data_IF_922136290353
#
_entry.id   IF_922136290353
#
_cell.length_a   1.000
_cell.length_b   1.000
_cell.length_c   1.000
_cell.angle_alpha   90.00
_cell.angle_beta   90.00
_cell.angle_gamma   90.00
#
_symmetry.space_group_name_H-M   'P 1'
#
loop_
_entity.id
_entity.type
_entity.pdbx_description
1 polymer ?
#
# COMPACT_ATOMS: atom_id res chain seq x y z
N UNK A 1 23.25 -8.01 4.91
CA UNK A 1 21.88 -7.07 4.95
C UNK A 1 20.91 -8.06 4.31
N UNK A 2 20.33 -8.86 4.14
CA UNK A 2 19.38 -9.88 3.73
C UNK A 2 18.75 -10.33 4.44
N UNK A 3 17.48 -9.91 4.60
CA UNK A 3 16.26 -10.23 5.54
C UNK A 3 14.99 -10.31 4.74
N UNK A 4 14.59 -9.43 3.48
CA UNK A 4 13.74 -8.95 3.01
C UNK A 4 13.30 -10.03 1.56
N UNK A 5 14.40 -10.56 0.99
CA UNK A 5 14.43 -11.59 0.37
C UNK A 5 13.76 -12.80 0.69
N UNK A 6 12.71 -13.22 1.41
CA UNK A 6 11.78 -14.62 1.39
C UNK A 6 10.48 -14.50 1.69
N UNK A 7 10.05 -13.11 1.16
CA UNK A 7 8.18 -13.61 1.03
C UNK A 7 7.75 -12.90 -0.42
N UNK A 8 8.68 -12.95 -1.34
CA UNK A 8 8.31 -12.39 -2.77
C UNK A 8 8.25 -13.63 -3.64
N UNK A 9 7.50 -14.77 -3.04
CA UNK A 9 7.26 -16.09 -3.85
C UNK A 9 5.72 -15.16 -4.84
N UNK A 10 6.34 -15.15 -6.05
CA UNK A 10 5.17 -15.22 -7.18
C UNK A 10 4.00 -15.18 -6.86
N UNK A 11 3.36 -14.11 -6.64
CA UNK A 11 1.65 -13.88 -5.95
C UNK A 11 1.16 -14.21 -7.66
N UNK A 12 0.72 -15.42 -7.96
CA UNK A 12 0.00 -15.83 -9.20
C UNK A 12 -1.51 -15.80 -8.29
N UNK A 13 -2.60 -14.94 -9.17
CA UNK A 13 -4.01 -14.82 -8.75
C UNK A 13 -4.97 -16.24 -9.14
N UNK A 14 -4.23 -16.90 -10.58
CA UNK A 14 -4.88 -17.11 -11.22
C UNK A 14 -5.01 -19.28 -10.91
N UNK A 15 -5.25 -19.14 -9.80
CA UNK A 15 -5.47 -20.77 -9.56
C UNK A 15 -6.16 -21.17 -8.92
N UNK A 16 -7.77 -20.62 -8.91
CA UNK A 16 -9.20 -21.43 -8.52
C UNK A 16 -9.32 -22.87 -9.15
N UNK A 17 -9.29 -23.62 -8.50
CA UNK A 17 -9.24 -25.08 -9.09
C UNK A 17 -10.49 -25.74 -9.31
N UNK A 18 -11.31 -25.57 -10.30
CA UNK A 18 -12.71 -25.68 -10.50
C UNK A 18 -12.98 -27.38 -10.21
N UNK A 19 -13.64 -27.33 -8.79
CA UNK A 19 -13.63 -29.30 -8.24
C UNK A 19 -15.07 -29.67 -8.58
N UNK A 20 -15.37 -29.97 -9.56
CA UNK A 20 -16.65 -30.76 -10.21
C UNK A 20 -17.93 -30.95 -9.03
N UNK A 21 -18.59 -30.59 -9.26
CA UNK A 21 -20.23 -30.86 -7.85
C UNK A 21 -20.94 -32.13 -8.21
N UNK A 22 -20.49 -33.06 -7.82
CA UNK A 22 -21.43 -33.98 -7.86
C UNK A 22 -22.51 -34.48 -6.77
N UNK A 23 -23.83 -34.03 -7.19
CA UNK A 23 -25.16 -34.20 -6.68
C UNK A 23 -25.34 -35.44 -6.28
N UNK A 24 -25.48 -35.65 -4.93
CA UNK A 24 -27.59 -36.54 -4.06
C UNK A 24 -26.85 -36.39 -3.02
N UNK A 25 -28.38 -35.92 -2.30
CA UNK A 25 -28.66 -36.33 -0.83
C UNK A 25 -29.25 -34.91 -0.33
N UNK A 26 -30.67 -35.64 -0.37
CA UNK A 26 -32.14 -35.09 0.72
C UNK A 26 -32.05 -35.35 1.99
N UNK A 27 -32.86 -34.56 2.46
CA UNK A 27 -33.18 -34.04 3.92
C UNK A 27 -32.67 -33.35 5.00
N UNK A 28 -32.97 -32.68 5.87
CA UNK A 28 -33.22 -32.59 7.27
C UNK A 28 -32.64 -31.18 7.67
N UNK A 29 -33.24 -29.88 7.93
CA UNK A 29 -33.79 -29.11 9.05
C UNK A 29 -32.23 -28.99 10.03
N UNK A 30 -32.02 -27.84 9.99
CA UNK A 30 -31.59 -27.01 11.36
C UNK A 30 -31.30 -25.54 11.64
N UNK A 31 -32.17 -24.55 11.46
CA UNK A 31 -32.51 -23.37 11.49
C UNK A 31 -31.14 -23.00 12.60
N UNK A 32 -29.82 -23.22 12.85
CA UNK A 32 -28.64 -22.77 13.12
C UNK A 32 -28.40 -21.03 12.68
N UNK A 33 -28.62 -20.59 13.65
CA UNK A 33 -28.40 -18.78 13.81
C UNK A 33 -26.60 -19.14 13.31
N UNK A 34 -26.74 -18.52 12.15
CA UNK A 34 -25.16 -18.56 12.03
C UNK A 34 -24.79 -16.69 12.70
N UNK A 35 -24.03 -17.12 13.67
CA UNK A 35 -22.90 -15.59 14.04
C UNK A 35 -21.94 -16.43 13.17
N UNK A 36 -21.63 -15.51 11.84
CA UNK A 36 -20.61 -15.50 11.19
C UNK A 36 -19.63 -14.55 12.19
N UNK A 37 -19.56 -15.70 13.08
CA UNK A 37 -18.04 -15.29 14.03
C UNK A 37 -17.12 -14.77 12.68
N UNK A 38 -17.21 -13.56 12.67
CA UNK A 38 -15.73 -13.05 11.49
C UNK A 38 -14.49 -12.83 12.45
N UNK A 39 -13.55 -13.77 11.90
CA UNK A 39 -12.56 -13.95 12.51
C UNK A 39 -12.04 -12.68 12.95
N UNK A 40 -11.88 -13.15 14.60
CA UNK A 40 -11.62 -12.04 15.77
C UNK A 40 -10.53 -12.97 16.73
N UNK A 41 -9.87 -13.96 16.06
CA UNK A 41 -8.95 -14.43 17.20
C UNK A 41 -7.50 -13.54 17.24
N UNK A 42 -7.69 -12.50 16.57
CA UNK A 42 -6.80 -11.59 16.72
C UNK A 42 -6.48 -10.99 18.23
N UNK A 43 -5.50 -11.10 19.41
CA UNK A 43 -5.85 -10.38 20.20
C UNK A 43 -5.79 -8.56 20.71
N UNK A 44 -5.74 -8.04 19.45
CA UNK A 44 -5.08 -7.01 19.32
C UNK A 44 -6.71 -6.48 18.56
N UNK A 45 -7.44 -7.12 18.51
CA UNK A 45 -8.86 -6.39 17.46
C UNK A 45 -10.04 -6.72 18.49
N UNK A 46 -10.40 -5.64 18.30
CA UNK A 46 -12.36 -5.64 18.81
C UNK A 46 -13.39 -5.50 17.98
N UNK A 47 -13.35 -6.20 17.13
CA UNK A 47 -14.39 -5.87 15.84
C UNK A 47 -13.93 -5.26 15.00
N UNK A 48 -13.87 -4.38 14.17
CA UNK A 48 -13.29 -3.58 13.00
C UNK A 48 -11.74 -2.86 13.48
N UNK A 49 -12.24 -2.39 14.93
CA UNK A 49 -10.57 -2.10 15.42
C UNK A 49 -9.45 -3.07 16.14
N UNK A 50 -8.37 -2.06 15.18
CA UNK A 50 -7.28 -3.23 16.36
C UNK A 50 -5.97 -1.99 16.69
N UNK A 51 -5.87 -2.47 17.59
CA UNK A 51 -5.51 -1.35 18.54
C UNK A 51 -3.91 -2.23 19.03
N UNK A 52 -2.51 -2.20 18.14
CA UNK A 52 -1.43 -2.50 18.96
C UNK A 52 -0.45 -1.05 19.49
N UNK A 53 -0.21 -1.17 20.97
CA UNK A 53 0.73 -0.27 21.21
C UNK A 53 1.43 -0.88 22.74
N UNK A 54 2.69 -0.39 22.22
CA UNK A 54 3.57 -0.87 23.28
C UNK A 54 4.52 -2.49 23.28
N UNK A 55 3.81 -3.20 22.36
CA UNK A 55 4.12 -3.91 22.02
C UNK A 55 5.97 -4.57 21.01
N UNK A 56 6.26 -4.63 21.36
CA UNK A 56 7.35 -5.34 20.18
C UNK A 56 7.31 -5.60 18.94
N UNK A 57 6.42 -6.64 18.88
CA UNK A 57 6.14 -6.90 17.55
C UNK A 57 4.21 -7.13 17.21
N UNK A 58 3.79 -6.32 16.21
CA UNK A 58 2.20 -6.15 15.95
C UNK A 58 1.93 -7.51 14.20
N UNK A 59 1.48 -8.19 14.14
CA UNK A 59 1.23 -8.99 13.18
C UNK A 59 -0.16 -9.25 13.01
N UNK A 60 -1.19 -8.04 12.75
CA UNK A 60 -2.59 -7.56 12.31
C UNK A 60 -2.84 -8.39 11.14
N UNK A 61 -4.04 -8.94 11.13
CA UNK A 61 -4.92 -9.57 10.29
C UNK A 61 -6.43 -9.33 10.72
N UNK A 62 -7.28 -8.17 9.54
CA UNK A 62 -8.39 -8.12 9.42
C UNK A 62 -9.31 -9.19 8.78
N UNK A 63 -8.37 -10.22 7.98
CA UNK A 63 -9.18 -11.21 7.20
C UNK A 63 -10.59 -10.21 5.87
N UNK A 64 -11.10 -10.66 5.63
CA UNK A 64 -12.10 -9.97 5.09
C UNK A 64 -12.99 -8.83 5.09
N UNK A 65 -12.91 -8.50 6.59
CA UNK A 65 -13.32 -7.28 7.20
C UNK A 65 -13.62 -6.13 6.86
N UNK A 66 -14.32 -5.62 6.07
CA UNK A 66 -14.19 -4.16 5.34
C UNK A 66 -14.32 -3.16 6.20
N UNK A 67 -13.11 -1.97 5.97
CA UNK A 67 -13.40 -0.82 6.72
C UNK A 67 -11.99 -0.90 7.78
N UNK A 68 -12.19 -1.56 8.38
CA UNK A 68 -10.94 -2.07 9.29
C UNK A 68 -9.91 -1.18 9.22
N UNK A 69 -9.72 -0.13 11.03
CA UNK A 69 -9.05 0.45 11.54
C UNK A 69 -8.00 -0.10 12.37
N UNK A 70 -6.43 -0.10 11.97
CA UNK A 70 -5.60 -0.61 12.53
C UNK A 70 -4.62 1.00 13.36
N UNK A 71 -4.42 1.06 14.45
CA UNK A 71 -3.54 1.60 14.98
C UNK A 71 -2.52 1.20 15.49
N UNK A 72 -1.05 1.39 15.02
CA UNK A 72 0.23 0.90 15.76
C UNK A 72 1.06 2.01 16.30
N UNK A 73 1.07 1.89 17.87
CA UNK A 73 2.00 3.29 18.33
C UNK A 73 3.33 2.89 19.15
N UNK A 74 4.12 3.09 19.15
CA UNK A 74 5.71 2.76 19.72
C UNK A 74 5.71 1.41 19.79
N UNK A 75 5.48 1.17 18.60
CA UNK A 75 6.26 -0.68 18.29
C UNK A 75 7.39 -1.04 17.74
N UNK A 76 8.01 -1.95 17.73
CA UNK A 76 9.17 -2.07 16.78
C UNK A 76 8.99 -2.62 15.19
N UNK A 77 7.89 -3.38 15.13
CA UNK A 77 7.74 -3.67 13.98
C UNK A 77 5.95 -3.33 13.92
N UNK A 78 5.22 -2.90 12.80
CA UNK A 78 3.55 -3.41 12.68
C UNK A 78 3.45 -3.68 11.25
N UNK A 79 3.21 -5.24 10.92
CA UNK A 79 2.81 -5.67 9.94
C UNK A 79 1.40 -6.18 9.46
N UNK A 80 0.70 -5.32 8.87
CA UNK A 80 -0.79 -5.47 8.67
C UNK A 80 -1.13 -5.77 7.20
N UNK A 81 -2.03 -6.57 7.49
CA UNK A 81 -3.32 -7.22 6.26
C UNK A 81 -4.63 -6.60 6.52
N UNK A 82 -5.14 -6.33 5.48
CA UNK A 82 -6.70 -5.60 5.34
C UNK A 82 -7.13 -5.88 4.31
N UNK A 83 -8.72 -5.95 4.21
CA UNK A 83 -9.40 -5.83 2.85
C UNK A 83 -9.36 -4.22 2.33
N UNK A 84 -10.93 -4.25 1.57
CA UNK A 84 -10.77 -2.74 0.73
C UNK A 84 -11.56 -2.08 2.02
N UNK A 85 -11.45 -0.35 1.83
CA UNK A 85 -11.37 0.59 2.97
C UNK A 85 -10.93 0.60 4.19
N UNK A 86 -9.93 -0.11 4.34
CA UNK A 86 -8.94 0.06 5.80
C UNK A 86 -8.48 0.95 6.23
N UNK A 87 -8.28 1.47 7.11
CA UNK A 87 -7.06 2.58 7.79
C UNK A 87 -6.09 1.91 8.68
N UNK A 88 -4.74 2.23 8.29
CA UNK A 88 -3.85 2.09 9.20
C UNK A 88 -3.12 3.42 9.44
N UNK A 89 -2.68 3.28 10.51
CA UNK A 89 -2.05 4.19 11.25
C UNK A 89 -0.83 3.93 12.38
N UNK A 90 0.39 4.06 11.60
CA UNK A 90 2.04 3.88 11.87
C UNK A 90 2.56 5.27 12.23
N UNK A 91 2.58 5.06 13.73
CA UNK A 91 3.54 6.12 14.90
C UNK A 91 3.93 6.15 15.67
N UNK A 92 5.51 6.11 15.38
CA UNK A 92 6.76 5.91 16.36
C UNK A 92 6.96 4.42 16.57
N UNK A 93 6.39 3.84 15.31
CA UNK A 93 7.29 2.75 14.62
C UNK A 93 8.55 2.62 14.13
N UNK A 94 9.81 1.92 13.96
CA UNK A 94 10.93 1.91 13.00
C UNK A 94 10.40 0.96 12.26
N UNK A 95 9.82 0.52 11.62
CA UNK A 95 9.26 -0.66 10.62
C UNK A 95 7.70 -0.60 10.44
N UNK A 96 6.96 -0.12 9.44
CA UNK A 96 5.40 -0.32 9.30
C UNK A 96 5.26 -1.07 7.55
N UNK A 97 4.66 -2.20 8.07
CA UNK A 97 4.46 -3.30 6.76
C UNK A 97 2.92 -3.40 6.00
N UNK A 98 1.97 -2.36 5.32
CA UNK A 98 1.03 -2.77 5.19
C UNK A 98 0.20 -3.28 3.62
N UNK A 99 -0.16 -4.26 3.56
CA UNK A 99 -0.74 -5.20 2.52
C UNK A 99 -2.75 -4.58 2.48
N UNK A 100 -3.33 -4.21 1.83
CA UNK A 100 -4.72 -3.54 1.56
C UNK A 100 -4.83 -4.11 -0.23
N UNK A 101 -6.41 -3.38 0.50
CA UNK A 101 -7.31 -3.83 -1.03
C UNK A 101 -8.05 -2.78 -1.74
N UNK A 102 -8.94 -2.48 -2.06
CA UNK A 102 -9.07 -1.03 -3.34
C UNK A 102 -9.34 0.07 -1.49
N UNK A 103 -9.40 1.41 -2.07
CA UNK A 103 -9.86 2.33 -1.06
C UNK A 103 -9.43 2.58 0.04
N UNK A 104 -8.05 2.25 0.41
CA UNK A 104 -7.63 2.18 1.54
C UNK A 104 -6.71 3.48 2.10
N UNK A 105 -6.39 3.55 2.85
CA UNK A 105 -6.02 4.92 3.95
C UNK A 105 -4.82 4.42 4.38
N UNK A 106 -3.21 4.86 3.65
CA UNK A 106 -2.49 4.20 5.26
C UNK A 106 -1.55 5.48 5.58
N UNK A 107 -1.20 5.97 7.03
CA UNK A 107 -0.34 7.02 7.01
C UNK A 107 0.71 6.38 7.73
N UNK A 108 1.59 7.06 7.71
CA UNK A 108 2.85 6.63 7.87
C UNK A 108 3.58 8.16 9.31
N UNK A 109 3.66 7.63 9.67
CA UNK A 109 4.22 9.00 10.77
C UNK A 109 5.78 8.84 11.92
N UNK A 110 6.37 9.49 11.61
CA UNK A 110 7.78 9.33 12.87
C UNK A 110 8.16 7.94 12.84
N UNK A 111 8.61 7.69 11.25
CA UNK A 111 9.43 5.55 11.30
C UNK A 111 10.06 6.06 10.16
N UNK A 112 10.72 4.55 10.76
CA UNK A 112 11.96 4.47 9.65
C UNK A 112 12.01 3.94 8.34
N UNK A 113 10.96 3.10 8.34
CA UNK A 113 10.62 2.55 7.03
C UNK A 113 8.85 2.40 7.40
N UNK A 114 8.32 2.48 6.22
CA UNK A 114 6.84 2.43 5.70
C UNK A 114 6.83 1.57 3.88
N UNK A 115 6.60 0.79 4.30
CA UNK A 115 6.08 -0.36 3.37
C UNK A 115 4.66 -0.56 2.70
N UNK A 116 4.24 -0.24 1.47
CA UNK A 116 2.63 -0.61 1.50
C UNK A 116 2.64 -1.06 0.27
N UNK A 117 1.69 -2.37 -0.05
CA UNK A 117 1.39 -2.60 -0.94
C UNK A 117 -0.75 -2.71 -0.92
N UNK A 118 -1.09 -1.84 -2.04
CA UNK A 118 -2.45 -1.60 -1.99
C UNK A 118 -2.74 -1.21 -3.63
N UNK A 119 -4.30 -1.34 -3.54
CA UNK A 119 -4.96 -1.62 -4.69
C UNK A 119 -5.13 -0.39 -5.16
N UNK A 120 -6.74 -0.32 -6.31
CA UNK A 120 -6.99 1.22 -6.80
C UNK A 120 -7.37 1.98 -5.60
N UNK A 121 -7.36 3.16 -5.70
CA UNK A 121 -8.23 4.14 -4.71
C UNK A 121 -7.37 4.51 -3.90
N UNK A 122 -6.18 4.10 -3.71
CA UNK A 122 -5.64 4.02 -2.34
C UNK A 122 -4.91 5.84 -2.12
N UNK A 123 -4.95 5.99 -0.50
CA UNK A 123 -4.38 7.84 0.08
C UNK A 123 -3.08 6.81 1.12
N UNK A 124 -2.09 7.01 0.42
CA UNK A 124 -1.27 6.93 0.84
C UNK A 124 -0.26 8.24 1.81
N UNK A 125 -0.22 8.52 2.82
CA UNK A 125 0.77 9.61 3.32
C UNK A 125 1.96 8.79 4.35
N UNK A 126 3.34 9.64 4.04
CA UNK A 126 4.24 9.15 4.79
C UNK A 126 5.46 10.63 5.23
N UNK A 127 4.96 10.30 6.70
CA UNK A 127 5.43 11.81 6.72
C UNK A 127 6.67 11.72 7.73
N UNK A 128 7.95 12.26 8.09
CA UNK A 128 9.07 12.52 8.97
C UNK A 128 9.87 10.91 8.76
N UNK A 129 10.19 10.33 7.83
CA UNK A 129 10.11 8.72 7.73
C UNK A 129 11.62 8.96 6.96
N UNK A 130 12.57 7.80 7.21
CA UNK A 130 13.36 8.16 6.40
C UNK A 130 13.50 7.35 4.57
N UNK A 131 12.57 6.16 5.03
CA UNK A 131 12.16 5.68 3.87
C UNK A 131 10.61 5.27 3.69
N UNK A 132 10.14 5.50 2.38
CA UNK A 132 8.47 5.37 1.99
C UNK A 132 8.55 4.34 0.87
N UNK A 133 7.73 3.56 0.63
CA UNK A 133 7.53 2.12 -0.27
C UNK A 133 6.48 2.37 -0.69
N UNK A 134 5.67 1.96 -1.54
CA UNK A 134 4.27 2.24 -1.87
C UNK A 134 4.19 1.74 -3.05
N UNK A 135 3.42 0.42 -3.59
CA UNK A 135 2.86 0.05 -4.62
C UNK A 135 1.54 0.08 -4.15
N UNK A 136 0.84 1.59 -5.37
CA UNK A 136 -1.02 1.73 -5.78
C UNK A 136 -0.95 1.24 -7.07
N UNK A 137 -2.42 0.96 -7.11
CA UNK A 137 -3.31 0.76 -8.11
C UNK A 137 -3.54 2.35 -8.99
N UNK A 138 -4.80 1.91 -10.19
CA UNK A 138 -4.76 3.03 -10.42
C UNK A 138 -5.58 4.32 -9.26
N UNK A 139 -5.74 5.46 -9.80
CA UNK A 139 -6.09 6.41 -8.99
C UNK A 139 -6.46 6.86 -7.77
N UNK A 140 -4.79 6.74 -7.10
CA UNK A 140 -4.40 6.69 -5.89
C UNK A 140 -3.63 7.92 -5.67
N UNK A 141 -3.60 8.46 -4.52
CA UNK A 141 -3.12 9.64 -3.70
C UNK A 141 -1.63 9.25 -3.29
N UNK A 142 -0.47 9.95 -3.63
CA UNK A 142 0.65 9.28 -2.58
C UNK A 142 1.41 10.40 -2.23
N UNK A 143 1.58 10.61 -0.92
CA UNK A 143 2.22 11.91 -0.65
C UNK A 143 3.70 11.66 0.41
N UNK A 144 4.55 11.91 0.01
CA UNK A 144 6.00 11.50 0.63
C UNK A 144 6.65 13.32 0.90
N UNK A 145 6.46 13.63 2.89
CA UNK A 145 6.60 14.66 3.11
C UNK A 145 7.87 14.15 4.24
N UNK A 146 9.10 15.38 3.71
CA UNK A 146 9.75 15.30 4.84
C UNK A 146 10.91 14.11 5.10
N UNK A 147 11.17 13.58 4.09
CA UNK A 147 11.56 12.25 4.02
C UNK A 147 12.95 11.84 3.27
N UNK A 148 13.70 11.00 3.86
CA UNK A 148 14.86 10.59 3.05
C UNK A 148 15.07 10.29 1.78
N UNK A 149 14.40 8.97 1.78
CA UNK A 149 13.88 8.65 0.38
C UNK A 149 12.23 7.74 0.00
N UNK A 150 11.76 8.56 -1.25
CA UNK A 150 10.53 7.85 -1.54
C UNK A 150 10.73 6.97 -2.94
N UNK A 151 9.71 5.96 -2.87
CA UNK A 151 10.03 4.90 -3.98
C UNK A 151 8.21 5.34 -4.18
N UNK A 152 7.89 5.34 -5.49
CA UNK A 152 6.48 5.12 -5.70
C UNK A 152 5.88 4.51 -6.64
N UNK A 153 5.63 3.48 -7.11
CA UNK A 153 4.70 2.31 -8.36
C UNK A 153 3.46 2.93 -8.09
N UNK A 154 2.34 3.88 -8.91
CA UNK A 154 1.22 3.75 -9.26
C UNK A 154 0.83 3.42 -10.59
N UNK A 155 -0.43 3.03 -10.35
CA UNK A 155 -1.06 2.92 -11.53
C UNK A 155 -1.63 3.91 -12.28
N UNK A 156 -2.64 3.67 -13.17
CA UNK A 156 -2.87 4.78 -14.12
C UNK A 156 -4.07 5.94 -13.31
N UNK A 157 -4.04 7.18 -13.53
CA UNK A 157 -4.45 8.15 -12.95
C UNK A 157 -4.17 8.89 -11.77
N UNK A 158 -3.05 7.98 -11.07
CA UNK A 158 -2.95 8.43 -9.81
C UNK A 158 -1.82 9.78 -9.72
N UNK A 159 -1.63 10.48 -8.66
CA UNK A 159 -1.38 11.38 -8.12
C UNK A 159 -0.05 11.35 -7.28
N UNK A 160 1.32 11.65 -7.71
CA UNK A 160 2.27 11.69 -6.21
C UNK A 160 3.00 12.71 -6.07
N UNK A 161 3.01 13.33 -4.54
CA UNK A 161 3.52 14.62 -4.30
C UNK A 161 4.64 14.22 -3.43
N UNK A 162 6.00 15.09 -3.96
CA UNK A 162 6.89 14.72 -2.80
C UNK A 162 7.44 15.86 -2.61
N UNK A 163 7.37 16.60 -1.53
CA UNK A 163 7.41 17.17 -0.38
C UNK A 163 9.32 17.46 0.36
N UNK A 164 9.94 18.09 0.27
CA UNK A 164 11.34 18.11 1.38
C UNK A 164 11.89 16.99 1.57
N UNK A 165 11.86 16.12 0.44
CA UNK A 165 12.44 15.05 0.25
C UNK A 165 13.49 14.65 -0.84
N UNK A 166 14.61 13.50 0.46
CA UNK A 166 15.77 13.72 -0.22
C UNK A 166 16.35 12.88 -1.36
N UNK A 167 15.48 12.12 -1.98
CA UNK A 167 15.37 11.29 -2.98
C UNK A 167 13.95 11.00 -3.47
N UNK A 168 13.38 11.38 -4.76
CA UNK A 168 12.21 10.92 -4.95
C UNK A 168 11.88 9.85 -6.40
N UNK A 169 11.63 8.52 -6.34
CA UNK A 169 11.41 7.86 -7.44
C UNK A 169 10.24 7.36 -7.65
N UNK A 170 9.78 7.96 -9.02
CA UNK A 170 7.76 7.21 -9.34
C UNK A 170 8.29 6.60 -10.56
N UNK A 171 7.79 5.44 -10.62
CA UNK A 171 7.15 4.66 -11.94
C UNK A 171 5.66 4.61 -11.98
N UNK A 172 5.39 5.29 -12.79
CA UNK A 172 4.02 5.10 -13.51
C UNK A 172 3.56 3.86 -14.48
N UNK A 173 2.54 3.50 -13.98
CA UNK A 173 2.08 2.63 -14.93
C UNK A 173 1.02 2.32 -16.02
N UNK A 174 1.02 3.75 -16.25
CA UNK A 174 0.01 4.40 -17.39
C UNK A 174 0.18 6.28 -16.65
N UNK A 175 -0.84 6.76 -17.25
CA UNK A 175 -0.66 8.17 -17.28
C UNK A 175 -0.62 8.49 -15.43
N UNK A 176 -0.13 9.65 -15.22
CA UNK A 176 0.18 10.46 -13.80
C UNK A 176 0.35 11.49 -13.90
N UNK A 177 0.22 12.19 -12.16
CA UNK A 177 0.16 13.44 -12.10
C UNK A 177 1.62 13.49 -10.89
N UNK A 178 2.81 14.34 -10.86
CA UNK A 178 4.16 13.89 -10.06
C UNK A 178 4.42 15.54 -9.86
N UNK A 179 4.17 16.04 -8.74
CA UNK A 179 4.58 17.48 -7.75
C UNK A 179 5.48 17.18 -6.97
N UNK A 180 6.91 17.60 -7.39
CA UNK A 180 8.01 17.83 -7.04
C UNK A 180 9.00 18.57 -7.40
N UNK A 181 10.10 19.21 -6.35
CA UNK A 181 11.39 19.66 -5.97
C UNK A 181 12.57 19.12 -7.26
N UNK A 182 12.02 17.95 -7.85
CA UNK A 182 13.05 17.48 -8.13
C UNK A 182 13.36 15.97 -7.94
N UNK A 183 11.96 15.33 -8.93
CA UNK A 183 11.84 13.64 -9.22
C UNK A 183 12.62 13.20 -10.26
N UNK A 184 12.90 11.71 -10.70
CA UNK A 184 13.12 10.58 -11.66
C UNK A 184 11.69 9.85 -11.22
N UNK A 185 10.79 10.26 -12.81
CA UNK A 185 10.10 9.39 -13.47
C UNK A 185 10.74 8.32 -14.20
N UNK A 186 9.96 7.35 -13.87
CA UNK A 186 10.30 6.36 -15.01
C UNK A 186 8.65 5.72 -15.30
N UNK A 187 8.42 5.99 -16.83
CA UNK A 187 7.32 5.43 -17.26
C UNK A 187 7.29 3.75 -17.95
N UNK A 188 6.28 3.16 -17.07
CA UNK A 188 6.38 1.45 -17.73
C UNK A 188 4.95 1.16 -18.10
N UNK A 189 4.94 1.84 -19.62
CA UNK A 189 3.74 1.79 -20.45
C UNK A 189 3.15 0.36 -20.74
N UNK A 190 1.96 -0.46 -20.56
CA UNK A 190 1.62 -1.19 -20.71
C UNK A 190 0.67 -1.48 -22.25
N UNK A 191 1.01 -0.55 -23.12
CA UNK A 191 0.30 -0.57 -24.29
C UNK A 191 -0.36 1.00 -24.78
N UNK A 192 -1.36 1.64 -23.99
CA UNK A 192 -1.66 2.66 -24.25
C UNK A 192 -0.67 3.74 -23.70
N UNK A 193 0.68 4.15 -23.70
CA UNK A 193 1.11 5.13 -23.57
C UNK A 193 1.34 5.42 -22.12
N UNK A 194 2.16 6.81 -21.95
CA UNK A 194 2.41 6.68 -20.23
C UNK A 194 2.74 8.28 -20.43
N UNK A 195 1.64 9.21 -19.93
CA UNK A 195 1.85 10.63 -19.87
C UNK A 195 2.33 11.20 -18.58
N UNK A 196 3.16 11.48 -18.40
CA UNK A 196 4.02 11.92 -17.07
C UNK A 196 3.93 13.71 -16.88
N UNK A 197 2.31 13.95 -16.28
CA UNK A 197 2.37 15.62 -16.30
C UNK A 197 3.39 16.20 -15.01
N UNK A 198 4.74 16.96 -14.88
CA UNK A 198 4.96 17.44 -13.69
C UNK A 198 4.27 18.58 -13.30
N UNK A 199 3.96 19.13 -12.74
CA UNK A 199 2.95 20.19 -11.94
C UNK A 199 3.84 21.45 -11.27
N UNK A 200 4.94 20.99 -11.01
CA UNK A 200 6.21 22.20 -10.36
C UNK A 200 7.06 22.65 -11.44
N UNK A 201 6.73 21.99 -12.86
CA UNK A 201 7.77 22.33 -13.34
C UNK A 201 8.15 22.07 -14.71
N UNK A 202 8.82 21.87 -15.45
CA UNK A 202 9.39 21.70 -17.01
C UNK A 202 9.57 20.18 -16.59
N UNK A 203 9.13 19.28 -17.36
CA UNK A 203 9.38 17.59 -17.43
C UNK A 203 10.27 17.90 -18.33
N UNK A 204 11.87 17.03 -18.21
CA UNK A 204 12.73 16.64 -19.29
C UNK A 204 13.05 15.07 -19.49
N UNK A 205 12.78 15.13 -20.63
CA UNK A 205 13.23 13.89 -21.25
C UNK A 205 14.37 13.11 -20.90
N UNK A 206 14.87 12.31 -20.19
CA UNK A 206 16.41 11.78 -20.14
C UNK A 206 16.79 11.12 -21.21
N UNK A 207 18.05 10.52 -21.39
CA UNK A 207 18.59 9.38 -22.50
C UNK A 207 18.01 8.04 -22.21
N UNK A 208 18.03 7.90 -20.61
CA UNK A 208 17.60 6.22 -20.48
C UNK A 208 15.94 6.29 -20.76
N UNK A 209 15.51 7.20 -20.99
CA UNK A 209 14.36 7.14 -21.19
C UNK A 209 13.00 7.26 -20.19
N UNK A 210 13.76 8.24 -18.68
CA UNK A 210 13.23 8.43 -17.69
C UNK A 210 13.02 10.23 -18.05
N UNK A 211 12.02 10.44 -17.14
CA UNK A 211 11.19 12.04 -17.15
C UNK A 211 11.69 12.78 -15.65
N UNK A 212 12.76 13.42 -15.82
CA UNK A 212 13.45 14.27 -14.96
C UNK A 212 12.09 15.56 -14.72
N UNK A 213 11.70 15.59 -13.47
CA UNK A 213 10.38 16.93 -13.06
C UNK A 213 12.02 17.76 -12.37
N UNK A 214 11.41 18.99 -12.51
CA UNK A 214 11.76 20.49 -11.70
C UNK A 214 13.73 19.61 -11.07
N UNK A 215 14.24 18.50 -12.12
CA UNK A 215 15.38 18.58 -11.77
C UNK A 215 16.51 18.26 -13.51
N UNK A 216 17.78 18.36 -13.52
CA UNK A 216 18.56 17.44 -14.88
C UNK A 216 18.58 15.95 -14.47
N UNK A 217 19.04 15.32 -15.45
CA UNK A 217 19.66 14.34 -15.71
C UNK A 217 20.88 14.68 -15.77
#
# INVERSE_FOLDING_TARGET
MEIWARRRGDWNPRGATERGYQSRGLLSVLLSGLLVACGTDDPYCDGPECLCVDEPTCAIDCGDTPDCTIDCESTDACDTLCADGCSVDCRGTPSCASECGRDCDVTCSSVDACGTACGDGCRYACDNASRCEVKAGAASDVSCASVGSCEAVVGPGSAVTCENTGSCEVTCRGDCEVSCGGCLVRCEALEEGCEVTCTQGAGMLCPDGSTACNTSC
#
